data_IF_833691794726
#
_entry.id   IF_833691794726
#
_cell.length_a   1.000
_cell.length_b   1.000
_cell.length_c   1.000
_cell.angle_alpha   90.00
_cell.angle_beta   90.00
_cell.angle_gamma   90.00
#
_symmetry.space_group_name_H-M   'P 1'
#
loop_
_entity.id
_entity.type
_entity.pdbx_description
1 polymer ?
#
# COMPACT_ATOMS: atom_id res chain seq x y z
N UNK A 1 15.12 11.34 5.54
CA UNK A 1 13.83 10.40 5.21
C UNK A 1 12.73 11.33 4.99
N UNK A 2 12.06 10.65 3.85
CA UNK A 2 11.09 11.71 2.92
C UNK A 2 10.00 10.44 2.63
N UNK A 3 9.04 10.50 2.94
CA UNK A 3 7.58 10.26 2.03
C UNK A 3 7.00 11.43 1.71
N UNK A 4 6.98 11.02 -0.15
CA UNK A 4 6.62 11.76 -1.18
C UNK A 4 6.10 11.31 -2.53
N UNK A 5 5.27 12.05 -2.62
CA UNK A 5 4.66 11.27 -4.16
C UNK A 5 5.51 11.03 -5.15
N UNK A 6 5.75 9.80 -5.52
CA UNK A 6 6.06 9.41 -7.01
C UNK A 6 6.19 9.85 -7.80
N UNK A 7 6.90 10.62 -8.59
CA UNK A 7 7.11 11.61 -9.99
C UNK A 7 7.37 10.64 -11.15
N UNK A 8 7.90 9.44 -10.68
CA UNK A 8 7.61 8.83 -12.32
C UNK A 8 8.11 7.39 -11.71
N UNK A 9 8.12 6.63 -12.95
CA UNK A 9 8.12 4.93 -12.96
C UNK A 9 9.45 4.90 -12.82
N UNK A 10 10.15 4.27 -11.62
CA UNK A 10 11.92 4.17 -11.64
C UNK A 10 12.07 2.47 -11.93
N UNK A 11 13.15 1.88 -12.34
CA UNK A 11 13.02 0.38 -12.08
C UNK A 11 13.22 -0.14 -10.73
N UNK A 12 13.56 0.61 -10.13
CA UNK A 12 13.63 0.83 -8.30
C UNK A 12 11.83 0.07 -7.71
N UNK A 13 11.10 1.35 -8.72
CA UNK A 13 9.84 1.11 -8.30
C UNK A 13 9.11 0.04 -8.92
N UNK A 14 9.26 -0.09 -9.99
CA UNK A 14 8.65 -1.47 -10.75
C UNK A 14 9.16 -3.03 -10.08
N UNK A 15 10.54 -3.11 -9.80
CA UNK A 15 11.05 -4.17 -8.61
C UNK A 15 10.06 -3.89 -7.39
N UNK A 16 9.88 -3.32 -6.65
CA UNK A 16 9.57 -3.53 -5.39
C UNK A 16 8.03 -3.59 -5.58
N UNK A 17 7.15 -2.79 -7.04
CA UNK A 17 5.72 -3.06 -7.08
C UNK A 17 6.17 -4.46 -6.96
N UNK A 18 6.62 -5.65 -8.21
CA UNK A 18 6.49 -7.27 -8.48
C UNK A 18 6.72 -7.84 -7.34
N UNK A 19 7.42 -7.21 -6.20
CA UNK A 19 7.41 -7.85 -4.93
C UNK A 19 6.22 -7.88 -4.68
N UNK A 20 5.49 -6.68 -4.17
CA UNK A 20 4.49 -6.71 -3.44
C UNK A 20 3.09 -7.80 -3.62
N UNK A 21 3.58 -7.42 -5.27
CA UNK A 21 2.49 -8.07 -6.40
C UNK A 21 2.69 -9.78 -5.49
N UNK A 22 4.12 -9.94 -5.75
CA UNK A 22 4.33 -11.50 -5.42
C UNK A 22 3.71 -12.12 -3.55
N UNK A 23 3.88 -11.22 -3.04
CA UNK A 23 3.60 -10.85 -1.59
C UNK A 23 2.71 -11.23 -1.36
N UNK A 24 1.55 -10.56 -1.80
CA UNK A 24 -0.09 -10.06 -1.80
C UNK A 24 -0.51 -11.35 -2.10
N UNK A 25 -0.55 -12.01 -3.65
CA UNK A 25 -0.51 -13.00 -4.32
C UNK A 25 -0.76 -14.00 -3.29
N UNK A 26 0.50 -14.26 -2.48
CA UNK A 26 1.24 -15.75 -1.92
C UNK A 26 -0.39 -15.55 -0.15
N UNK A 27 -0.55 -14.29 -0.27
CA UNK A 27 -1.51 -14.26 1.47
C UNK A 27 -3.09 -14.46 0.81
N UNK A 28 -3.91 -14.75 2.03
CA UNK A 28 -5.23 -15.14 1.58
C UNK A 28 -5.69 -13.86 1.80
N UNK A 29 -7.27 -14.31 0.17
CA UNK A 29 -7.66 -13.19 -0.12
C UNK A 29 -6.68 -12.19 -1.14
N UNK A 30 -5.53 -12.66 -1.29
CA UNK A 30 -4.90 -11.64 -1.79
C UNK A 30 -5.33 -11.78 -3.33
N UNK A 31 -5.26 -12.93 -3.89
CA UNK A 31 -5.95 -13.03 -5.53
C UNK A 31 -7.10 -11.75 -5.82
N UNK A 32 -7.79 -11.96 -4.91
CA UNK A 32 -9.40 -11.37 -5.05
C UNK A 32 -9.36 -9.80 -4.99
N UNK A 33 -8.52 -9.60 -3.74
CA UNK A 33 -7.75 -7.74 -3.71
C UNK A 33 -7.61 -7.23 -4.58
N UNK A 34 -6.43 -8.11 -5.54
CA UNK A 34 -5.70 -7.67 -6.68
C UNK A 34 -6.35 -7.67 -7.76
N UNK A 35 -7.46 -8.39 -8.07
CA UNK A 35 -8.47 -8.18 -9.06
C UNK A 35 -9.40 -6.98 -8.77
N UNK A 36 -9.84 -6.66 -6.99
CA UNK A 36 -10.67 -5.57 -6.99
C UNK A 36 -9.93 -4.15 -7.36
N UNK A 37 -8.23 -4.53 -6.62
CA UNK A 37 -7.65 -3.27 -6.92
C UNK A 37 -7.63 -2.62 -8.73
N UNK A 38 -7.15 -3.96 -9.42
CA UNK A 38 -6.65 -3.93 -10.57
C UNK A 38 -7.84 -3.15 -11.62
N UNK A 39 -9.34 -4.35 -11.45
CA UNK A 39 -10.70 -4.16 -12.04
C UNK A 39 -10.07 -4.06 -13.39
N UNK A 40 -10.11 -5.45 -13.96
CA UNK A 40 -9.27 -5.71 -15.11
C UNK A 40 -7.99 -4.54 -15.82
N UNK A 41 -7.55 -4.16 -15.58
CA UNK A 41 -6.14 -3.35 -15.77
C UNK A 41 -5.17 -4.78 -15.58
N UNK A 42 -4.28 -4.12 -16.34
CA UNK A 42 -3.01 -5.43 -15.70
C UNK A 42 -2.22 -4.32 -14.89
N UNK A 43 -1.49 -5.34 -13.90
CA UNK A 43 -1.15 -4.86 -12.80
C UNK A 43 0.20 -3.46 -13.14
N UNK A 44 0.92 -3.75 -14.11
CA UNK A 44 2.12 -2.87 -14.84
C UNK A 44 1.11 -1.42 -14.73
N UNK A 45 -0.02 -1.55 -15.78
CA UNK A 45 -0.61 -0.19 -15.88
C UNK A 45 -1.15 0.55 -14.96
N UNK A 46 -1.74 -0.30 -13.97
CA UNK A 46 -2.20 0.06 -12.45
C UNK A 46 -1.00 1.36 -11.52
N UNK A 47 0.53 0.38 -12.00
CA UNK A 47 1.37 1.37 -11.40
C UNK A 47 1.40 2.96 -11.89
N UNK A 48 1.57 2.85 -13.47
CA UNK A 48 1.56 3.36 -14.00
C UNK A 48 0.93 4.62 -13.63
N UNK A 49 -0.38 4.53 -13.72
CA UNK A 49 -1.77 5.18 -13.78
C UNK A 49 -1.96 6.11 -12.07
N UNK A 50 -1.25 5.05 -11.24
CA UNK A 50 -1.09 5.48 -9.78
C UNK A 50 -0.43 6.41 -9.70
N UNK A 51 1.02 6.19 -10.16
CA UNK A 51 2.07 7.41 -10.38
C UNK A 51 1.54 8.86 -11.06
N UNK A 52 1.10 8.94 -12.10
CA UNK A 52 0.58 9.70 -12.99
C UNK A 52 -1.06 10.38 -12.49
N UNK A 53 -1.81 9.80 -11.30
CA UNK A 53 -2.67 10.60 -10.93
C UNK A 53 -2.25 10.87 -9.31
N UNK A 54 -1.03 10.60 -8.86
CA UNK A 54 -0.35 11.18 -7.73
C UNK A 54 -0.95 10.93 -6.60
N UNK A 55 -1.68 9.00 -7.06
CA UNK A 55 -1.92 8.00 -5.56
C UNK A 55 -0.73 7.42 -5.23
N UNK A 56 0.46 7.06 -5.87
CA UNK A 56 1.28 6.32 -4.77
C UNK A 56 2.44 6.83 -3.90
N UNK A 57 2.46 6.98 -3.09
CA UNK A 57 3.57 7.74 -2.14
C UNK A 57 4.72 6.79 -1.75
N UNK A 58 5.88 6.84 -1.96
CA UNK A 58 7.04 6.46 -1.48
C UNK A 58 7.89 6.77 -0.28
N UNK A 59 8.66 6.45 0.34
CA UNK A 59 9.70 6.20 1.06
C UNK A 59 10.64 6.27 1.07
N UNK A 60 11.45 6.96 0.43
CA UNK A 60 12.88 7.16 -0.12
C UNK A 60 14.04 7.80 1.19
N UNK A 61 14.93 7.59 1.48
CA UNK A 61 15.92 7.94 2.30
C UNK A 61 17.66 7.57 1.01
N UNK A 62 18.24 6.74 1.66
CA UNK A 62 19.11 6.43 0.59
C UNK A 62 18.86 5.32 -0.39
N UNK A 63 17.71 4.86 0.31
CA UNK A 63 16.78 3.21 -0.87
C UNK A 63 15.89 3.46 -0.82
N UNK A 64 14.92 3.13 -1.93
CA UNK A 64 13.20 3.30 -2.11
C UNK A 64 13.04 1.96 -0.84
N UNK A 65 12.12 2.27 0.35
CA UNK A 65 12.03 1.16 1.26
C UNK A 65 10.38 0.64 0.69
N UNK A 66 9.96 1.24 0.22
CA UNK A 66 8.11 1.47 0.94
C UNK A 66 7.78 2.26 0.05
N UNK A 67 6.27 1.90 0.05
CA UNK A 67 5.11 2.66 -1.00
C UNK A 67 3.93 2.28 -0.86
N UNK A 68 2.80 3.54 -0.84
CA UNK A 68 1.01 3.19 -0.28
C UNK A 68 0.70 3.72 -1.40
N UNK A 69 -0.25 3.26 -2.00
CA UNK A 69 -1.57 3.23 -2.58
C UNK A 69 -2.51 3.86 -1.74
N UNK A 70 -2.79 5.11 -2.67
CA UNK A 70 -3.68 6.00 -1.76
C UNK A 70 -4.37 6.58 -2.78
N UNK A 71 -5.91 6.39 -3.05
CA UNK A 71 -6.77 6.34 -3.99
C UNK A 71 -8.22 7.32 -3.08
N UNK A 72 -9.08 8.51 -3.38
CA UNK A 72 -10.13 8.38 -2.89
C UNK A 72 -10.27 8.51 -1.50
N UNK A 73 -9.36 8.88 -0.56
CA UNK A 73 -9.39 8.73 0.98
C UNK A 73 -9.07 7.49 1.34
N UNK A 74 -8.57 6.54 0.42
CA UNK A 74 -8.84 5.35 0.31
C UNK A 74 -7.19 4.55 0.81
N UNK A 75 -6.88 4.08 1.80
CA UNK A 75 -5.39 3.61 2.09
C UNK A 75 -5.65 1.98 1.09
N UNK A 76 -5.15 1.88 -0.27
CA UNK A 76 -5.34 0.45 -0.80
C UNK A 76 -4.53 -0.75 -0.30
N UNK A 77 -3.31 0.08 -0.52
CA UNK A 77 -1.96 -1.17 -0.09
C UNK A 77 -1.26 0.08 0.84
N UNK A 78 -0.10 -0.83 1.65
CA UNK A 78 1.02 -0.01 2.13
C UNK A 78 1.94 -1.39 1.96
N UNK A 79 2.86 -1.18 1.49
CA UNK A 79 4.02 -1.87 1.22
C UNK A 79 5.59 -1.95 1.63
N UNK A 80 6.30 -2.67 2.36
CA UNK A 80 7.32 -2.34 3.11
C UNK A 80 8.35 -3.69 2.28
N UNK A 81 9.40 -3.33 1.72
CA UNK A 81 10.74 -3.73 1.24
C UNK A 81 10.73 -5.02 2.26
N UNK A 82 10.74 -6.24 2.56
CA UNK A 82 11.12 -7.38 3.47
C UNK A 82 12.89 -6.77 4.46
N UNK A 83 13.55 -6.43 3.33
CA UNK A 83 15.22 -5.89 4.24
C UNK A 83 14.67 -4.74 5.31
N UNK A 84 13.92 -4.39 4.89
CA UNK A 84 13.56 -2.51 5.88
C UNK A 84 12.34 -3.22 6.50
N UNK A 85 11.47 -4.33 7.00
CA UNK A 85 10.59 -4.33 7.89
C UNK A 85 11.51 -3.92 8.79
N UNK A 86 10.48 -3.66 10.29
CA UNK A 86 10.78 -3.38 11.62
C UNK A 86 11.64 -1.97 11.76
N UNK A 87 11.61 -1.03 10.83
CA UNK A 87 12.02 0.46 10.72
C UNK A 87 11.03 1.17 11.29
N UNK A 88 9.81 1.02 11.23
CA UNK A 88 8.59 2.11 11.73
C UNK A 88 8.67 2.53 9.61
N UNK A 89 8.94 2.11 8.16
CA UNK A 89 8.64 2.54 7.57
C UNK A 89 7.69 2.77 7.37
N UNK A 90 6.63 1.29 7.31
CA UNK A 90 5.24 1.51 7.10
C UNK A 90 4.20 2.67 8.32
N UNK A 91 4.60 2.88 9.23
CA UNK A 91 4.00 3.52 10.23
C UNK A 91 4.43 4.86 9.90
N UNK A 92 5.58 5.54 9.41
CA UNK A 92 5.95 6.37 9.08
C UNK A 92 5.19 7.32 7.45
N UNK A 93 4.91 6.13 6.69
CA UNK A 93 4.28 6.19 5.50
C UNK A 93 2.17 6.55 5.76
N UNK A 94 2.15 5.42 6.42
CA UNK A 94 0.43 5.83 6.79
C UNK A 94 0.39 7.46 8.14
N UNK A 95 1.45 7.62 8.46
CA UNK A 95 1.20 8.77 9.28
C UNK A 95 1.23 10.22 8.66
N UNK A 96 2.40 9.72 7.81
CA UNK A 96 2.44 10.98 6.68
C UNK A 96 0.95 11.14 6.04
N UNK A 97 0.93 10.27 5.34
CA UNK A 97 -0.67 10.47 4.75
C UNK A 97 -1.71 11.16 5.90
N UNK A 98 -2.07 10.79 6.54
CA UNK A 98 -2.90 11.40 8.27
C UNK A 98 -2.69 12.70 8.31
N UNK A 99 -1.45 13.04 8.01
CA UNK A 99 -1.11 14.29 8.29
C UNK A 99 -1.27 15.40 6.63
N UNK A 100 -1.64 14.72 5.48
CA UNK A 100 -1.56 15.78 4.14
C UNK A 100 -3.53 16.12 4.70
N UNK A 101 -3.65 17.07 3.94
CA UNK A 101 -4.77 17.80 4.20
C UNK A 101 -5.89 16.73 3.13
N UNK A 102 -5.95 16.06 2.68
CA UNK A 102 -6.79 15.12 2.46
C UNK A 102 -6.77 13.88 3.06
N UNK A 103 -6.59 13.58 4.79
CA UNK A 103 -6.20 12.84 5.38
C UNK A 103 -7.27 11.46 4.76
N UNK A 104 -6.49 10.43 4.89
CA UNK A 104 -7.75 8.81 4.45
C UNK A 104 -8.33 8.53 5.63
N UNK A 105 -9.66 8.37 5.02
CA UNK A 105 -10.71 7.79 5.76
C UNK A 105 -10.80 6.12 6.29
N UNK A 106 -10.48 5.27 5.24
CA UNK A 106 -10.63 4.07 5.40
C UNK A 106 -9.43 3.15 4.94
N UNK A 107 -8.49 2.11 5.12
CA UNK A 107 -7.32 1.37 4.94
C UNK A 107 -8.06 0.00 4.21
N UNK A 108 -7.23 -0.79 3.86
CA UNK A 108 -8.01 -2.13 3.55
C UNK A 108 -6.64 -2.68 3.78
N UNK A 109 -7.14 -4.49 5.11
CA UNK A 109 -6.19 -4.93 5.23
C UNK A 109 -6.53 -6.43 5.25
N UNK A 110 -5.67 -7.18 4.53
CA UNK A 110 -5.79 -8.77 4.09
C UNK A 110 -5.96 -9.63 5.88
N UNK A 111 -7.39 -10.23 5.86
CA UNK A 111 -7.42 -11.19 7.04
C UNK A 111 -5.98 -11.96 7.81
N UNK A 112 -5.18 -12.55 6.96
CA UNK A 112 -4.07 -13.02 6.52
C UNK A 112 -2.84 -12.23 7.19
N UNK A 113 -3.18 -10.94 7.08
CA UNK A 113 -1.99 -9.56 7.29
C UNK A 113 -2.18 -8.99 8.31
N UNK A 114 -1.37 -10.13 9.68
CA UNK A 114 -1.23 -9.40 10.86
C UNK A 114 0.01 -8.16 10.96
N UNK A 115 0.32 -8.09 10.04
CA UNK A 115 1.34 -6.60 10.36
C UNK A 115 0.75 -5.55 10.31
N UNK A 116 -0.04 -5.68 8.95
CA UNK A 116 -0.88 -4.25 8.58
C UNK A 116 -2.43 -3.99 9.32
N UNK A 117 -2.69 -5.55 10.09
CA UNK A 117 -3.80 -5.04 11.27
C UNK A 117 -2.95 -4.05 12.60
N UNK A 118 -2.11 -5.13 13.03
CA UNK A 118 -1.10 -4.43 13.78
C UNK A 118 -0.60 -2.78 13.48
N UNK A 119 -0.30 -2.72 12.56
CA UNK A 119 -0.07 -1.17 12.25
C UNK A 119 -0.98 -0.20 12.22
N UNK A 120 -2.50 -0.35 11.88
CA UNK A 120 -3.66 0.14 11.72
C UNK A 120 -3.77 0.47 13.54
N UNK A 121 -4.02 -0.54 13.92
CA UNK A 121 -4.56 -0.46 15.58
C UNK A 121 -3.60 0.49 16.64
N UNK A 122 -1.97 -0.26 16.09
CA UNK A 122 -1.11 1.02 16.86
C UNK A 122 -1.36 2.15 16.84
N UNK A 123 -1.92 2.78 15.74
CA UNK A 123 -2.40 4.13 15.72
C UNK A 123 -3.41 4.38 15.70
N UNK A 124 -4.67 3.55 16.49
CA UNK A 124 -5.98 3.66 17.04
C UNK A 124 -7.15 3.50 15.90
N UNK A 125 -6.14 2.89 14.79
CA UNK A 125 -7.76 2.50 13.72
C UNK A 125 -8.34 1.16 14.63
N UNK A 126 -9.50 0.90 13.93
CA UNK A 126 -10.49 0.16 14.37
C UNK A 126 -10.88 -0.93 13.26
N UNK A 127 -11.09 -1.73 13.45
CA UNK A 127 -11.73 -2.71 12.20
C UNK A 127 -13.39 -2.41 11.97
N UNK A 128 -13.56 -1.82 10.69
CA UNK A 128 -14.98 -1.60 10.74
C UNK A 128 -16.26 -2.49 9.95
N UNK A 129 -15.20 -2.82 8.72
CA UNK A 129 -15.88 -3.71 7.71
C UNK A 129 -15.23 -5.02 7.20
N UNK A 130 -16.20 -6.19 7.45
CA UNK A 130 -15.51 -7.64 6.96
C UNK A 130 -16.13 -7.96 5.58
N UNK A 131 -15.59 -7.89 4.15
CA UNK A 131 -16.50 -8.50 2.74
C UNK A 131 -15.99 -9.56 2.73
N UNK A 132 -17.43 -10.92 3.05
CA UNK A 132 -17.57 -12.13 2.50
C UNK A 132 -18.03 -12.17 1.20
N UNK A 133 -16.94 -13.24 0.87
CA UNK A 133 -17.64 -13.86 -0.65
C UNK A 133 -18.04 -15.38 -0.16
N UNK A 134 -19.03 -15.50 -1.13
CA UNK A 134 -19.37 -16.54 -1.54
C UNK A 134 -18.94 -17.94 -2.26
N UNK A 135 -18.95 -18.67 -1.96
CA UNK A 135 -18.43 -19.82 -2.66
C UNK A 135 -18.27 -19.80 -4.00
#
# INVERSE_FOLDING_TARGET
MSVLLAEGVTPELEELWKRALHDVSAKRGGAALLATLCDGTPPEELLAAAVSSGALWVFHDDALKGFALCRAQLIEAVYVASEFRRQKVGTTIVRHLLNDAAAPVDAYALPGDRAMKSLYESIGWKARLLTMRGA
#
